data_IF_204833922670
#
_entry.id   IF_204833922670
#
_cell.length_a   1.000
_cell.length_b   1.000
_cell.length_c   1.000
_cell.angle_alpha   90.00
_cell.angle_beta   90.00
_cell.angle_gamma   90.00
#
_symmetry.space_group_name_H-M   'P 1'
#
loop_
_entity.id
_entity.type
_entity.pdbx_description
1 polymer ?
#
# COMPACT_ATOMS: atom_id res chain seq x y z
N UNK A 1 -5.32 -27.00 29.99
CA UNK A 1 -7.10 -27.13 29.87
C UNK A 1 -6.44 -28.70 29.16
N UNK A 2 -8.46 -29.25 29.45
CA UNK A 2 -8.59 -30.59 28.55
C UNK A 2 -8.96 -30.01 27.26
N UNK A 3 -7.90 -31.23 26.53
CA UNK A 3 -8.37 -30.91 24.81
C UNK A 3 -9.61 -30.77 24.55
N UNK A 4 -10.65 -31.22 25.33
CA UNK A 4 -12.03 -30.78 24.92
C UNK A 4 -12.65 -29.11 25.11
N UNK A 5 -12.16 -28.59 26.62
CA UNK A 5 -11.92 -27.51 26.55
C UNK A 5 -11.92 -26.19 25.25
N UNK A 6 -10.66 -26.37 24.95
CA UNK A 6 -9.69 -25.96 24.02
C UNK A 6 -10.66 -25.99 22.78
N UNK A 7 -11.20 -26.57 22.14
CA UNK A 7 -11.94 -27.52 21.27
C UNK A 7 -12.98 -26.73 21.52
N UNK A 8 -14.21 -26.86 22.17
CA UNK A 8 -15.35 -25.87 22.35
C UNK A 8 -15.30 -24.63 22.34
N UNK A 9 -14.36 -24.01 23.15
CA UNK A 9 -13.89 -22.88 22.66
C UNK A 9 -13.80 -22.03 21.23
N UNK A 10 -12.65 -22.96 20.59
CA UNK A 10 -12.44 -22.46 19.48
C UNK A 10 -14.07 -22.77 18.13
N UNK A 11 -14.71 -23.70 18.93
CA UNK A 11 -15.77 -23.61 17.56
C UNK A 11 -16.66 -22.62 18.04
N UNK A 12 -16.72 -21.83 18.91
CA UNK A 12 -17.78 -20.89 19.58
C UNK A 12 -16.95 -19.47 18.70
N UNK A 13 -15.88 -19.33 18.94
CA UNK A 13 -15.10 -18.48 18.34
C UNK A 13 -15.43 -18.46 16.46
N UNK A 14 -15.02 -19.46 16.02
CA UNK A 14 -15.25 -19.99 14.42
C UNK A 14 -16.54 -19.52 13.87
N UNK A 15 -17.81 -19.81 14.88
CA UNK A 15 -18.51 -18.83 14.83
C UNK A 15 -19.36 -17.55 15.06
N UNK A 16 -18.47 -16.71 15.79
CA UNK A 16 -18.47 -15.25 16.37
C UNK A 16 -18.27 -14.47 15.00
N UNK A 17 -18.88 -13.46 14.65
CA UNK A 17 -18.88 -12.19 13.72
C UNK A 17 -16.92 -11.70 13.73
N UNK A 18 -16.47 -12.13 12.12
CA UNK A 18 -15.43 -12.04 12.50
C UNK A 18 -14.51 -10.29 12.75
N UNK A 19 -14.11 -10.44 13.38
CA UNK A 19 -12.85 -9.38 13.93
C UNK A 19 -11.38 -9.80 14.78
N UNK A 20 -10.77 -8.92 14.18
CA UNK A 20 -9.37 -8.69 14.70
C UNK A 20 -9.40 -9.42 15.86
N UNK A 21 -10.03 -9.18 17.15
CA UNK A 21 -10.01 -9.54 18.16
C UNK A 21 -10.34 -10.89 18.53
N UNK A 22 -11.71 -11.55 17.86
CA UNK A 22 -11.71 -13.05 17.85
C UNK A 22 -11.06 -13.78 17.01
N UNK A 23 -9.66 -13.07 15.91
CA UNK A 23 -9.14 -13.89 15.62
C UNK A 23 -7.93 -14.22 16.40
N UNK A 24 -7.40 -13.07 17.51
CA UNK A 24 -6.72 -13.34 18.02
C UNK A 24 -6.69 -14.32 18.61
N UNK A 25 -7.56 -14.41 19.77
CA UNK A 25 -8.23 -15.67 20.52
C UNK A 25 -8.01 -17.01 19.60
N UNK A 26 -8.88 -17.20 18.20
CA UNK A 26 -8.58 -18.16 17.58
C UNK A 26 -6.73 -18.78 18.23
N UNK A 27 -6.21 -17.95 17.35
CA UNK A 27 -4.59 -17.48 17.56
C UNK A 27 -3.91 -18.43 18.68
N UNK A 28 -4.19 -17.68 19.33
CA UNK A 28 -3.40 -17.74 21.10
C UNK A 28 -4.23 -19.36 21.52
N UNK A 29 -5.48 -19.61 21.53
CA UNK A 29 -6.06 -20.85 21.47
C UNK A 29 -5.15 -22.11 20.74
N UNK A 30 -4.40 -21.80 19.47
CA UNK A 30 -4.24 -22.78 18.46
C UNK A 30 -3.03 -22.71 19.16
N UNK A 31 -2.22 -21.57 19.55
CA UNK A 31 -0.80 -21.76 20.51
C UNK A 31 -0.73 -22.43 21.39
N UNK A 32 -1.76 -22.53 22.69
CA UNK A 32 -1.87 -23.36 23.64
C UNK A 32 -2.19 -25.01 23.12
N UNK A 33 -2.60 -25.11 22.20
CA UNK A 33 -3.56 -26.79 22.13
C UNK A 33 -2.63 -27.65 22.00
N UNK A 34 -2.66 -28.96 22.27
CA UNK A 34 -1.53 -29.76 22.04
C UNK A 34 -1.07 -30.52 21.03
N UNK A 35 0.06 -31.24 20.64
CA UNK A 35 0.28 -31.64 19.35
C UNK A 35 -0.24 -33.13 19.14
N UNK A 36 -0.74 -33.17 17.94
CA UNK A 36 -0.45 -34.86 17.19
C UNK A 36 -2.30 -34.44 16.61
N UNK A 37 -2.54 -35.41 16.35
CA UNK A 37 -3.81 -35.77 15.45
C UNK A 37 -5.61 -34.76 15.37
N UNK A 38 -5.31 -34.50 16.60
CA UNK A 38 -6.37 -33.51 17.09
C UNK A 38 -6.47 -32.51 16.89
N UNK A 39 -4.85 -31.24 16.58
CA UNK A 39 -5.08 -30.01 16.19
C UNK A 39 -5.21 -30.06 14.88
N UNK A 40 -4.73 -31.45 13.75
CA UNK A 40 -5.05 -31.48 12.87
C UNK A 40 -6.64 -30.99 12.11
N UNK A 41 -7.51 -32.17 12.77
CA UNK A 41 -8.81 -32.24 12.83
C UNK A 41 -9.13 -30.54 13.10
N UNK A 42 -8.83 -30.05 14.16
CA UNK A 42 -8.98 -28.51 14.33
C UNK A 42 -8.59 -27.70 13.87
N UNK A 43 -7.71 -27.66 12.83
CA UNK A 43 -7.65 -27.09 12.07
C UNK A 43 -8.39 -27.29 10.67
N UNK A 44 -8.34 -28.60 9.83
CA UNK A 44 -9.19 -28.67 9.15
C UNK A 44 -10.97 -28.03 9.11
N UNK A 45 -11.48 -27.94 10.57
CA UNK A 45 -12.37 -27.65 11.21
C UNK A 45 -12.91 -25.86 10.72
N UNK A 46 -11.96 -25.65 11.42
CA UNK A 46 -11.08 -24.19 11.29
C UNK A 46 -11.26 -23.94 10.14
N UNK A 47 -10.58 -24.13 9.30
CA UNK A 47 -10.36 -23.87 8.15
C UNK A 47 -11.42 -23.73 7.06
N UNK A 48 -12.36 -24.38 7.17
CA UNK A 48 -13.55 -24.51 6.55
C UNK A 48 -14.45 -23.71 7.39
N UNK A 49 -14.66 -23.63 8.30
CA UNK A 49 -15.68 -22.65 8.88
C UNK A 49 -14.78 -21.07 9.02
N UNK A 50 -13.70 -20.62 9.03
CA UNK A 50 -13.30 -19.11 8.30
C UNK A 50 -13.12 -18.80 7.21
N UNK A 51 -13.57 -19.97 6.16
CA UNK A 51 -13.80 -19.45 4.81
C UNK A 51 -14.37 -18.61 4.67
N UNK A 52 -15.36 -17.97 5.22
CA UNK A 52 -16.41 -17.16 4.77
C UNK A 52 -15.77 -16.00 5.45
N UNK A 53 -14.59 -15.84 6.70
CA UNK A 53 -14.01 -14.92 6.98
C UNK A 53 -13.29 -13.95 6.24
N UNK A 54 -13.44 -12.78 5.81
CA UNK A 54 -12.19 -11.74 5.80
C UNK A 54 -11.16 -11.96 5.72
N UNK A 55 -9.93 -12.79 4.43
CA UNK A 55 -8.68 -13.06 4.84
C UNK A 55 -7.90 -12.18 5.41
N UNK A 56 -8.24 -10.61 5.14
CA UNK A 56 -7.57 -9.36 5.34
C UNK A 56 -7.42 -9.57 7.00
N UNK A 57 -8.53 -10.01 7.90
CA UNK A 57 -8.83 -10.45 9.07
C UNK A 57 -8.09 -11.68 9.59
N UNK A 58 -7.45 -12.59 9.00
CA UNK A 58 -6.48 -13.91 9.38
C UNK A 58 -4.94 -13.51 9.23
N UNK A 59 -4.88 -11.99 10.05
CA UNK A 59 -3.48 -11.51 10.16
C UNK A 59 -2.46 -12.49 10.37
N UNK A 60 -1.16 -12.71 10.26
CA UNK A 60 -0.47 -13.23 10.88
C UNK A 60 -0.01 -12.59 12.14
N UNK A 61 -0.45 -13.16 13.57
CA UNK A 61 -0.07 -12.35 14.81
C UNK A 61 1.46 -12.14 15.16
N UNK A 62 1.82 -11.04 15.86
CA UNK A 62 3.47 -10.71 16.10
C UNK A 62 4.22 -12.01 16.71
N UNK A 63 3.93 -12.49 17.15
CA UNK A 63 4.44 -13.73 17.51
C UNK A 63 4.22 -15.41 16.61
N UNK A 64 3.62 -15.20 15.69
CA UNK A 64 3.38 -15.85 14.87
C UNK A 64 4.72 -16.09 14.08
N UNK A 65 4.53 -15.12 13.61
CA UNK A 65 6.19 -14.90 12.63
C UNK A 65 7.21 -14.43 13.73
N UNK A 66 7.18 -13.90 14.72
CA UNK A 66 8.81 -13.89 15.36
C UNK A 66 9.27 -15.42 16.06
N UNK A 67 8.09 -16.06 16.36
CA UNK A 67 9.13 -17.23 17.10
C UNK A 67 9.42 -17.93 15.70
N UNK A 68 8.72 -18.15 13.97
CA UNK A 68 9.43 -18.34 13.05
C UNK A 68 10.34 -17.90 12.58
N UNK A 69 10.40 -16.92 13.28
CA UNK A 69 11.94 -15.41 12.99
C UNK A 69 13.39 -16.02 13.30
N UNK A 70 13.13 -16.60 14.68
CA UNK A 70 14.12 -16.89 15.64
C UNK A 70 14.67 -18.42 15.20
N UNK A 71 13.56 -19.20 14.93
CA UNK A 71 14.55 -20.78 14.41
C UNK A 71 13.50 -21.01 13.30
N UNK A 72 13.77 -20.77 12.03
CA UNK A 72 13.48 -20.63 10.87
C UNK A 72 13.27 -21.98 10.54
N UNK A 73 14.01 -23.19 10.80
CA UNK A 73 14.14 -24.26 10.34
C UNK A 73 12.52 -25.14 10.29
N UNK A 74 11.42 -24.79 11.23
CA UNK A 74 9.78 -25.12 11.52
C UNK A 74 9.37 -24.63 10.41
N UNK A 75 8.12 -25.35 10.04
CA UNK A 75 6.39 -25.12 9.36
C UNK A 75 6.28 -24.42 10.13
N UNK A 76 4.87 -23.29 9.70
CA UNK A 76 3.73 -22.91 10.81
C UNK A 76 3.18 -23.78 11.48
N UNK A 77 3.38 -24.41 12.87
CA UNK A 77 2.67 -24.67 13.22
C UNK A 77 0.70 -25.05 12.96
N UNK A 78 0.28 -24.01 12.52
CA UNK A 78 -1.19 -23.85 11.96
C UNK A 78 -0.92 -23.25 10.75
N UNK A 79 -1.38 -23.28 9.54
CA UNK A 79 -1.65 -22.75 8.40
C UNK A 79 -2.75 -21.88 7.95
N UNK A 80 -3.28 -21.65 9.18
CA UNK A 80 -4.58 -20.23 9.10
C UNK A 80 -4.68 -19.09 8.33
N UNK A 81 -3.09 -18.80 8.74
CA UNK A 81 -2.98 -17.30 8.14
C UNK A 81 -3.34 -16.82 6.61
N UNK A 82 -4.03 -15.67 6.46
CA UNK A 82 -3.98 -15.02 4.82
C UNK A 82 -3.55 -14.50 4.70
N UNK A 83 -3.39 -13.29 5.60
CA UNK A 83 -2.64 -12.05 5.17
C UNK A 83 -1.42 -11.94 6.27
N UNK A 84 -0.14 -11.52 5.76
CA UNK A 84 0.90 -11.47 6.14
C UNK A 84 1.31 -9.86 6.21
N UNK A 85 1.37 -9.12 7.34
CA UNK A 85 1.97 -7.77 7.24
C UNK A 85 3.55 -7.62 7.98
N UNK A 86 4.42 -7.46 7.14
CA UNK A 86 5.98 -7.47 7.64
C UNK A 86 6.30 -6.26 7.66
N UNK A 87 7.04 -5.98 8.67
CA UNK A 87 8.00 -4.75 8.85
C UNK A 87 9.40 -5.52 8.49
N UNK A 88 9.94 -4.53 7.78
CA UNK A 88 11.40 -5.10 7.55
C UNK A 88 12.50 -3.94 8.06
N UNK A 89 12.66 -4.73 8.95
CA UNK A 89 13.44 -3.99 10.68
C UNK A 89 15.09 -4.50 10.60
N UNK A 90 15.92 -3.73 10.16
CA UNK A 90 17.39 -4.14 10.21
C UNK A 90 17.46 -5.79 9.17
N UNK A 91 16.72 -6.43 8.44
CA UNK A 91 16.37 -7.66 7.92
C UNK A 91 17.06 -7.30 6.54
N UNK A 92 17.92 -8.26 6.19
CA UNK A 92 17.69 -8.36 4.47
C UNK A 92 16.31 -8.86 4.14
N UNK A 93 15.74 -7.58 3.08
CA UNK A 93 14.76 -8.54 2.23
C UNK A 93 14.64 -9.21 1.68
N UNK A 94 15.90 -9.53 0.95
CA UNK A 94 16.12 -10.84 0.45
C UNK A 94 16.28 -12.33 0.77
N UNK A 95 16.81 -12.15 2.01
CA UNK A 95 16.49 -13.34 3.42
C UNK A 95 14.85 -13.67 3.70
N UNK A 96 14.27 -12.91 3.86
CA UNK A 96 13.06 -12.45 4.13
C UNK A 96 12.09 -13.54 3.28
N UNK A 97 12.09 -12.78 1.92
CA UNK A 97 11.45 -14.13 1.13
C UNK A 97 11.38 -15.05 0.90
N UNK A 98 13.02 -15.11 0.78
CA UNK A 98 13.26 -16.43 0.42
C UNK A 98 12.85 -17.21 1.45
N UNK A 99 13.20 -17.34 3.04
CA UNK A 99 12.60 -17.90 4.11
C UNK A 99 11.35 -18.19 4.07
N UNK A 100 10.26 -17.08 3.61
CA UNK A 100 8.57 -17.45 3.47
C UNK A 100 8.19 -18.36 2.55
N UNK A 101 9.47 -18.43 1.86
CA UNK A 101 8.87 -19.11 0.24
C UNK A 101 9.61 -20.75 0.69
N UNK A 102 11.14 -20.68 1.83
CA UNK A 102 11.69 -21.97 1.76
C UNK A 102 10.65 -22.95 3.20
N UNK A 103 9.65 -21.90 4.05
CA UNK A 103 9.08 -22.93 4.76
C UNK A 103 7.36 -23.10 4.52
N UNK A 104 7.29 -22.82 3.02
CA UNK A 104 6.14 -22.84 2.39
C UNK A 104 4.83 -21.95 3.50
N UNK A 105 5.48 -20.90 4.07
CA UNK A 105 4.58 -19.89 4.63
C UNK A 105 3.51 -19.19 3.99
N UNK A 106 3.79 -19.22 2.45
CA UNK A 106 3.24 -18.03 1.51
C UNK A 106 2.56 -18.73 1.06
N UNK A 107 1.98 -20.13 0.90
CA UNK A 107 1.35 -21.39 0.38
C UNK A 107 -0.54 -21.00 0.61
N UNK A 108 -0.65 -20.37 1.84
CA UNK A 108 -2.01 -20.31 2.28
C UNK A 108 -2.18 -18.73 1.96
N UNK A 109 -1.18 -18.03 1.80
CA UNK A 109 -1.52 -16.48 2.43
C UNK A 109 -1.80 -15.97 0.78
N UNK A 110 -2.86 -14.77 0.73
CA UNK A 110 -3.85 -14.17 0.19
C UNK A 110 -3.46 -12.83 0.12
N UNK A 111 -2.99 -12.52 1.11
CA UNK A 111 -2.42 -11.27 0.65
C UNK A 111 -1.45 -10.43 2.10
N UNK A 112 -0.21 -10.00 0.80
CA UNK A 112 1.29 -10.03 1.28
C UNK A 112 1.75 -8.42 1.40
N UNK A 113 1.84 -8.05 2.56
CA UNK A 113 2.55 -6.69 2.46
C UNK A 113 3.99 -6.38 3.23
N UNK A 114 4.95 -5.97 2.46
CA UNK A 114 5.99 -6.11 2.86
C UNK A 114 6.07 -5.10 3.20
N UNK A 115 6.31 -4.06 4.28
CA UNK A 115 6.38 -2.55 4.42
C UNK A 115 8.11 -2.35 4.93
N UNK A 116 8.59 -1.21 4.86
CA UNK A 116 10.06 -0.68 4.88
C UNK A 116 9.74 0.48 6.13
N UNK A 117 9.80 1.14 7.25
CA UNK A 117 9.75 1.87 8.01
C UNK A 117 10.69 2.97 8.18
N UNK A 118 12.07 2.60 7.84
CA UNK A 118 13.19 3.76 8.09
C UNK A 118 13.26 4.24 6.78
N UNK A 119 13.26 5.74 6.54
CA UNK A 119 14.14 6.53 5.98
C UNK A 119 15.37 7.00 5.72
N UNK A 120 15.82 6.45 7.02
CA UNK A 120 17.52 6.11 6.87
C UNK A 120 17.95 4.91 5.74
N UNK A 121 16.96 4.19 6.08
CA UNK A 121 17.06 2.83 5.07
C UNK A 121 17.12 2.99 3.69
N UNK A 122 16.18 3.54 3.37
CA UNK A 122 15.71 4.41 1.77
C UNK A 122 17.09 4.27 1.11
N UNK A 123 18.18 5.27 1.78
CA UNK A 123 19.41 5.26 1.00
C UNK A 123 20.43 4.08 1.15
N UNK A 124 20.47 2.75 1.97
CA UNK A 124 21.37 1.89 1.90
C UNK A 124 20.56 0.72 1.11
N UNK A 125 21.14 0.35 -0.41
CA UNK A 125 20.64 -0.19 -1.04
C UNK A 125 20.17 -1.72 -0.15
N UNK A 126 20.99 -2.51 0.96
CA UNK A 126 20.67 -3.56 1.76
C UNK A 126 19.19 -3.47 2.32
N UNK A 127 18.61 -2.88 2.56
CA UNK A 127 17.30 -2.58 3.45
C UNK A 127 15.99 -2.61 2.28
N UNK A 128 16.65 -2.39 1.07
CA UNK A 128 15.45 -2.43 -0.14
C UNK A 128 14.93 -3.92 -0.84
N UNK A 129 13.89 -4.09 -0.92
CA UNK A 129 13.28 -5.21 -1.95
C UNK A 129 14.46 -4.43 -3.66
N UNK A 130 14.68 -5.39 -3.61
CA UNK A 130 15.18 -5.27 -5.34
C UNK A 130 14.55 -5.97 -6.71
N UNK A 131 14.66 -5.89 -7.67
CA UNK A 131 13.78 -6.11 -8.73
C UNK A 131 14.33 -7.84 -8.71
N UNK A 132 15.02 -8.17 -8.62
CA UNK A 132 15.77 -10.12 -8.13
C UNK A 132 14.74 -10.37 -7.21
N UNK A 133 14.59 -9.55 -6.27
CA UNK A 133 13.59 -10.27 -4.82
C UNK A 133 12.17 -10.34 -5.46
N UNK A 134 11.53 -9.85 -6.15
CA UNK A 134 10.47 -9.53 -6.30
C UNK A 134 10.51 -10.24 -7.53
N UNK A 135 11.77 -10.92 -8.75
CA UNK A 135 11.27 -11.76 -9.41
C UNK A 135 10.87 -13.14 -9.23
N UNK A 136 11.86 -12.91 -7.68
CA UNK A 136 12.17 -14.34 -7.05
C UNK A 136 10.24 -14.66 -6.40
N UNK A 137 9.82 -13.98 -5.85
CA UNK A 137 8.38 -13.89 -5.08
C UNK A 137 7.15 -14.10 -6.55
N UNK A 138 7.85 -13.02 -7.17
CA UNK A 138 7.05 -13.68 -8.88
C UNK A 138 6.93 -14.46 -9.42
N UNK A 139 7.73 -15.15 -9.77
CA UNK A 139 7.95 -16.85 -10.23
C UNK A 139 7.73 -17.92 -9.26
N UNK A 140 7.65 -17.44 -8.01
CA UNK A 140 7.47 -18.61 -6.95
C UNK A 140 5.95 -19.36 -6.65
N UNK A 141 6.05 -21.05 -7.31
CA UNK A 141 4.74 -21.64 -6.85
C UNK A 141 3.81 -21.60 -5.77
N UNK A 142 4.54 -20.69 -4.75
CA UNK A 142 3.74 -21.05 -3.50
C UNK A 142 3.42 -19.36 -3.42
N UNK A 143 3.79 -18.75 -4.22
CA UNK A 143 3.19 -17.07 -4.28
C UNK A 143 1.14 -16.85 -5.30
N UNK A 144 1.13 -18.14 -5.71
CA UNK A 144 -0.21 -18.69 -6.26
C UNK A 144 -1.61 -17.87 -5.94
N UNK A 145 -1.30 -17.87 -4.69
CA UNK A 145 -2.89 -17.42 -4.21
C UNK A 145 -2.98 -16.34 -3.60
N UNK A 146 -1.71 -15.31 -3.87
CA UNK A 146 -1.25 -13.49 -3.57
C UNK A 146 -2.72 -13.21 -4.47
N UNK A 147 -3.51 -12.48 -4.04
CA UNK A 147 -5.01 -11.61 -4.37
C UNK A 147 -4.30 -10.03 -4.05
N UNK A 148 -3.96 -9.47 -3.10
CA UNK A 148 -3.24 -8.48 -2.71
C UNK A 148 -1.75 -8.47 -2.26
N UNK A 149 -0.77 -7.60 -3.09
CA UNK A 149 0.53 -7.41 -2.79
C UNK A 149 0.75 -5.79 -2.62
N UNK A 150 1.53 -5.89 -1.30
CA UNK A 150 1.53 -4.31 -0.94
C UNK A 150 3.47 -4.28 -1.04
N UNK A 151 3.74 -3.71 -1.81
CA UNK A 151 5.41 -3.86 -1.90
C UNK A 151 5.95 -1.86 -2.07
N UNK A 152 5.21 -1.10 -1.13
CA UNK A 152 5.01 0.41 -0.72
C UNK A 152 6.96 1.08 -0.22
N UNK A 153 7.12 1.52 -0.82
CA UNK A 153 8.07 2.48 -0.28
C UNK A 153 9.63 1.43 -0.50
N UNK A 154 10.03 0.06 -1.63
CA UNK A 154 10.84 -0.03 -1.70
C UNK A 154 12.32 0.56 -2.64
N UNK A 155 11.41 1.57 -3.72
CA UNK A 155 12.35 2.55 -4.78
C UNK A 155 12.91 0.79 -5.67
N UNK A 156 11.57 0.33 -6.26
CA UNK A 156 11.64 -0.95 -6.90
C UNK A 156 12.25 -0.14 -8.72
N UNK A 157 11.81 1.06 -8.91
CA UNK A 157 12.10 1.84 -10.14
C UNK A 157 11.59 0.58 -11.39
N UNK A 158 11.25 1.36 -12.37
CA UNK A 158 10.54 1.08 -13.86
C UNK A 158 11.35 -0.66 -14.02
N UNK A 159 12.70 -1.17 -13.37
CA UNK A 159 12.79 -2.82 -13.65
C UNK A 159 11.96 -3.14 -12.58
N UNK A 160 12.50 -2.74 -11.08
CA UNK A 160 11.48 -3.82 -10.48
C UNK A 160 9.83 -3.71 -10.96
N UNK A 161 9.27 -2.96 -11.74
CA UNK A 161 7.96 -2.84 -11.72
C UNK A 161 7.90 -3.81 -13.18
N UNK A 162 8.87 -4.09 -14.22
CA UNK A 162 8.63 -5.26 -15.02
C UNK A 162 9.04 -6.50 -14.76
N UNK A 163 9.32 -6.58 -13.67
CA UNK A 163 9.20 -8.09 -13.39
C UNK A 163 8.05 -8.20 -12.81
N UNK A 164 7.44 -7.88 -12.15
CA UNK A 164 5.83 -7.56 -11.79
C UNK A 164 5.05 -8.03 -12.93
N UNK A 165 4.93 -6.54 -13.82
CA UNK A 165 4.20 -6.59 -15.15
C UNK A 165 4.61 -7.85 -16.29
N UNK A 166 5.26 -8.57 -16.21
CA UNK A 166 6.06 -9.41 -16.96
C UNK A 166 5.78 -10.88 -16.04
N UNK A 167 5.43 -10.78 -14.75
CA UNK A 167 5.10 -12.25 -13.94
C UNK A 167 4.01 -12.76 -13.94
N UNK A 168 3.41 -14.29 -14.19
CA UNK A 168 2.35 -14.60 -14.16
C UNK A 168 1.33 -14.21 -12.96
N UNK A 169 2.20 -13.65 -11.79
CA UNK A 169 1.56 -13.15 -10.25
C UNK A 169 0.34 -11.94 -10.82
N UNK A 170 0.73 -10.95 -11.04
CA UNK A 170 -0.18 -9.79 -11.92
C UNK A 170 -1.48 -10.20 -12.22
N UNK A 171 -1.64 -11.66 -13.22
CA UNK A 171 -2.65 -11.80 -13.38
C UNK A 171 -3.78 -12.88 -12.28
N UNK A 172 -3.36 -12.39 -11.40
CA UNK A 172 -4.06 -13.10 -9.96
C UNK A 172 -3.88 -12.24 -8.74
N UNK A 173 -3.24 -10.97 -9.34
CA UNK A 173 -3.51 -9.62 -8.01
C UNK A 173 -5.06 -9.18 -8.59
N UNK A 174 -5.75 -8.70 -6.95
CA UNK A 174 -6.91 -7.94 -7.41
C UNK A 174 -6.24 -6.18 -7.09
N UNK A 175 -5.19 -6.82 -6.19
CA UNK A 175 -4.86 -5.66 -5.59
C UNK A 175 -3.47 -5.20 -5.00
N UNK A 176 -2.73 -4.15 -6.16
CA UNK A 176 -1.80 -3.63 -6.17
C UNK A 176 -0.99 -2.03 -5.60
N UNK A 177 -0.37 -2.44 -4.41
CA UNK A 177 0.22 -1.38 -4.02
C UNK A 177 1.79 -1.18 -4.51
N UNK A 178 1.92 0.05 -4.85
CA UNK A 178 3.35 -0.13 -5.45
C UNK A 178 4.04 1.29 -5.14
N UNK A 179 3.03 2.16 -4.27
CA UNK A 179 3.28 3.75 -3.78
C UNK A 179 5.11 3.58 -3.39
N UNK A 180 5.26 4.61 -3.53
CA UNK A 180 6.86 5.06 -3.52
C UNK A 180 7.49 4.33 -3.67
N UNK A 181 7.69 3.91 -4.93
CA UNK A 181 8.74 2.41 -5.56
C UNK A 181 9.72 3.73 -6.28
N UNK A 182 9.32 4.79 -7.10
CA UNK A 182 10.07 5.49 -8.04
C UNK A 182 9.85 4.35 -9.34
N UNK A 183 8.54 4.28 -9.64
CA UNK A 183 7.90 3.40 -11.17
C UNK A 183 8.78 4.73 -12.29
N UNK A 184 8.24 5.99 -12.44
CA UNK A 184 8.18 6.94 -13.21
C UNK A 184 7.30 6.52 -14.35
N UNK A 185 7.63 7.69 -15.22
CA UNK A 185 6.96 6.88 -16.98
C UNK A 185 6.96 5.94 -17.35
N UNK A 186 7.73 5.45 -17.50
CA UNK A 186 8.53 4.05 -17.81
C UNK A 186 7.76 2.98 -16.92
N UNK A 187 7.93 2.70 -16.09
CA UNK A 187 6.93 1.87 -15.04
C UNK A 187 5.70 1.83 -15.55
N UNK A 188 5.16 2.73 -15.08
CA UNK A 188 3.65 2.71 -15.88
C UNK A 188 3.53 2.73 -17.10
N UNK A 189 4.32 2.76 -17.97
CA UNK A 189 3.97 2.30 -19.52
C UNK A 189 3.96 0.69 -19.69
N UNK A 190 4.80 0.27 -18.64
CA UNK A 190 5.41 -1.33 -18.32
C UNK A 190 4.67 -2.47 -17.82
N UNK A 191 2.95 -1.70 -16.72
CA UNK A 191 2.20 -1.99 -16.02
C UNK A 191 1.01 -1.74 -16.98
N UNK A 192 1.00 -0.52 -17.87
CA UNK A 192 -0.42 -0.51 -18.46
C UNK A 192 0.19 -1.49 -19.89
N UNK A 193 0.88 -1.78 -20.74
CA UNK A 193 1.44 -2.00 -21.61
C UNK A 193 1.44 -4.25 -21.23
N UNK A 194 0.68 -4.93 -19.38
CA UNK A 194 0.79 -5.92 -19.44
C UNK A 194 -0.44 -6.38 -19.55
N UNK A 195 -0.90 -7.68 -20.29
CA UNK A 195 -1.96 -7.94 -20.47
C UNK A 195 -2.64 -8.85 -19.74
N UNK A 196 -1.48 -8.77 -18.03
CA UNK A 196 -1.95 -9.33 -17.06
C UNK A 196 -2.69 -8.52 -16.24
N UNK A 197 -2.72 -7.31 -16.30
CA UNK A 197 -2.99 -6.70 -15.48
C UNK A 197 -4.93 -6.13 -14.95
N UNK A 198 -5.48 -6.94 -16.10
CA UNK A 198 -6.82 -6.68 -16.41
C UNK A 198 -8.12 -7.28 -14.99
N UNK A 199 -7.49 -8.18 -14.11
CA UNK A 199 -7.88 -8.47 -13.39
C UNK A 199 -7.44 -7.61 -11.86
N UNK A 200 -6.97 -6.56 -11.95
CA UNK A 200 -6.76 -5.52 -10.99
C UNK A 200 -7.99 -4.64 -10.94
N UNK A 201 -8.39 -4.90 -9.84
CA UNK A 201 -9.37 -3.86 -8.83
C UNK A 201 -9.06 -2.61 -8.31
N UNK A 202 -8.14 -2.96 -7.75
CA UNK A 202 -7.23 -1.40 -7.43
C UNK A 202 -6.04 -1.64 -7.41
N UNK A 203 -5.39 -0.29 -7.79
CA UNK A 203 -3.57 -0.24 -8.34
C UNK A 203 -3.56 0.91 -7.58
N UNK A 204 -2.42 1.25 -6.47
CA UNK A 204 -1.90 2.58 -6.28
C UNK A 204 -0.29 2.70 -6.79
N UNK A 205 -0.64 4.04 -7.30
CA UNK A 205 1.11 4.37 -7.50
C UNK A 205 1.26 5.70 -7.34
N UNK A 206 0.88 5.74 -5.89
CA UNK A 206 0.76 7.61 -5.11
C UNK A 206 2.51 7.33 -5.37
N UNK A 207 2.93 8.85 -4.97
CA UNK A 207 4.22 9.06 -4.72
C UNK A 207 5.41 8.01 -5.47
N UNK A 208 4.67 7.69 -7.01
CA UNK A 208 6.07 7.62 -7.82
C UNK A 208 6.03 7.86 -9.10
N UNK A 209 6.50 9.41 -9.02
CA UNK A 209 7.01 10.29 -9.64
C UNK A 209 6.99 10.08 -11.42
N UNK A 210 5.16 9.79 -11.19
CA UNK A 210 4.37 9.91 -12.71
C UNK A 210 4.22 11.26 -13.03
N UNK A 211 4.58 11.71 -14.95
CA UNK A 211 3.96 12.46 -15.32
C UNK A 211 2.55 12.68 -16.00
N UNK A 212 2.56 13.74 -16.71
CA UNK A 212 0.98 13.81 -17.66
C UNK A 212 1.77 12.64 -18.58
N UNK A 213 2.61 11.92 -19.03
CA UNK A 213 3.08 10.74 -20.58
C UNK A 213 3.11 9.72 -19.64
N UNK A 214 3.25 9.00 -17.99
CA UNK A 214 2.80 8.22 -17.62
C UNK A 214 1.01 8.18 -17.22
N UNK A 215 0.59 9.30 -16.84
CA UNK A 215 -1.07 8.81 -16.83
C UNK A 215 -1.73 8.84 -17.92
N UNK A 216 -1.13 9.00 -19.07
CA UNK A 216 -1.55 8.99 -20.66
C UNK A 216 -1.15 7.47 -20.93
N UNK A 217 -0.36 6.87 -20.67
CA UNK A 217 -0.17 5.58 -20.67
C UNK A 217 -0.97 4.29 -20.13
N UNK A 218 -1.19 4.72 -18.72
CA UNK A 218 -2.35 4.52 -17.73
C UNK A 218 -3.88 4.85 -18.82
N UNK A 219 -3.72 5.51 -19.08
CA UNK A 219 -5.44 5.54 -19.50
C UNK A 219 -5.60 4.87 -20.45
N UNK A 220 -4.39 4.08 -21.35
CA UNK A 220 -5.14 2.82 -22.80
C UNK A 220 -4.71 1.84 -22.29
N UNK A 221 -4.53 1.53 -20.87
CA UNK A 221 -4.53 -0.23 -20.25
C UNK A 221 -5.61 -1.00 -20.21
N UNK A 222 -5.66 -2.12 -20.33
CA UNK A 222 -6.81 -2.63 -20.08
C UNK A 222 -7.63 -2.57 -18.51
N UNK A 223 -7.96 -1.87 -17.81
CA UNK A 223 -8.23 -1.56 -16.38
C UNK A 223 -10.19 -1.92 -16.37
N UNK A 224 -10.68 -3.15 -17.14
CA UNK A 224 -12.04 -3.15 -17.27
C UNK A 224 -12.52 -3.51 -15.87
N UNK A 225 -11.82 -4.19 -15.20
CA UNK A 225 -12.26 -4.25 -13.52
C UNK A 225 -12.12 -3.55 -12.64
N UNK A 226 -11.12 -2.63 -13.21
CA UNK A 226 -10.35 -1.32 -12.14
C UNK A 226 -11.50 -0.35 -11.10
N UNK A 227 -12.12 -0.42 -9.90
CA UNK A 227 -12.59 -0.10 -9.28
C UNK A 227 -11.81 1.62 -8.82
N UNK A 228 -10.56 1.29 -8.54
CA UNK A 228 -9.72 1.97 -7.69
C UNK A 228 -8.15 2.47 -8.30
N UNK A 229 -7.97 3.55 -8.57
CA UNK A 229 -6.66 3.58 -9.38
C UNK A 229 -6.36 5.14 -8.53
N UNK A 230 -5.29 4.68 -7.74
CA UNK A 230 -4.51 6.25 -6.77
C UNK A 230 -3.43 6.51 -7.47
N UNK A 231 -3.08 7.61 -8.27
CA UNK A 231 -2.07 7.77 -9.08
C UNK A 231 -1.79 9.60 -7.75
N UNK A 232 -2.25 9.41 -6.60
CA UNK A 232 -1.60 10.98 -5.59
C UNK A 232 -0.38 11.31 -5.34
N UNK A 233 -0.05 12.61 -5.36
CA UNK A 233 0.82 12.95 -5.00
C UNK A 233 2.45 12.79 -6.54
N UNK A 234 1.94 12.87 -7.58
CA UNK A 234 2.39 12.57 -8.88
C UNK A 234 2.91 13.78 -9.33
N UNK A 235 2.87 14.14 -10.78
CA UNK A 235 3.32 15.25 -11.02
C UNK A 235 2.33 15.50 -12.52
N UNK A 236 1.64 14.50 -11.99
CA UNK A 236 0.15 14.60 -13.33
C UNK A 236 -0.64 16.20 -12.96
N UNK A 237 -0.46 16.80 -14.21
CA UNK A 237 -1.21 18.09 -14.35
C UNK A 237 -2.62 17.70 -15.14
N UNK A 238 -3.08 19.15 -15.97
CA UNK A 238 -4.70 18.81 -16.91
C UNK A 238 -4.22 17.72 -17.64
N UNK A 239 -3.18 17.64 -18.63
CA UNK A 239 -3.33 16.65 -20.15
C UNK A 239 -3.19 15.49 -19.33
N UNK A 240 -2.61 14.92 -18.22
CA UNK A 240 -2.61 13.81 -17.57
C UNK A 240 -3.99 13.06 -16.99
N UNK A 241 -4.41 14.06 -16.24
CA UNK A 241 -5.69 14.17 -16.15
C UNK A 241 -7.05 13.48 -17.05
N UNK A 242 -6.89 14.78 -18.10
CA UNK A 242 -7.72 14.62 -19.20
C UNK A 242 -7.30 13.12 -20.19
N UNK A 243 -6.34 12.76 -20.22
CA UNK A 243 -6.27 11.34 -21.04
C UNK A 243 -6.66 10.60 -20.37
N UNK A 244 -6.64 10.10 -18.75
CA UNK A 244 -7.55 9.67 -18.12
C UNK A 244 -8.64 9.67 -17.87
N UNK A 245 -9.25 10.69 -17.91
CA UNK A 245 -10.77 10.98 -17.76
C UNK A 245 -11.13 10.10 -19.27
N UNK A 246 -10.73 10.51 -20.36
CA UNK A 246 -10.51 9.86 -22.02
C UNK A 246 -10.31 8.36 -22.09
N UNK A 247 -9.90 7.80 -21.27
CA UNK A 247 -9.96 6.39 -21.28
C UNK A 247 -11.17 5.74 -21.74
N UNK A 248 -10.89 4.58 -22.83
CA UNK A 248 -12.04 3.41 -23.48
C UNK A 248 -12.10 2.45 -22.41
N UNK A 249 -11.30 2.14 -21.32
CA UNK A 249 -10.93 1.04 -20.75
C UNK A 249 -11.44 1.11 -19.11
N UNK A 250 -11.20 2.29 -18.93
CA UNK A 250 -11.09 3.21 -17.12
C UNK A 250 -12.60 2.76 -17.29
N UNK A 251 -13.37 2.20 -16.09
CA UNK A 251 -15.15 2.23 -15.84
C UNK A 251 -15.29 3.47 -15.34
N UNK A 252 -16.42 3.74 -15.66
CA UNK A 252 -16.76 5.39 -15.76
C UNK A 252 -16.86 5.78 -14.75
N UNK A 253 -16.98 5.15 -13.06
CA UNK A 253 -16.89 6.03 -11.74
C UNK A 253 -15.12 6.69 -11.90
N UNK A 254 -14.48 6.24 -12.54
CA UNK A 254 -13.18 6.22 -12.37
C UNK A 254 -12.67 7.54 -13.38
N UNK A 255 -13.28 7.37 -14.76
CA UNK A 255 -13.20 8.41 -15.78
C UNK A 255 -13.58 9.89 -14.86
N UNK A 256 -15.26 9.67 -14.19
CA UNK A 256 -15.64 10.96 -14.06
C UNK A 256 -15.06 11.44 -12.56
N UNK A 257 -14.39 10.50 -11.95
CA UNK A 257 -13.80 11.47 -10.74
C UNK A 257 -12.08 11.89 -11.76
N UNK A 258 -11.66 11.91 -12.78
CA UNK A 258 -10.51 12.69 -13.80
C UNK A 258 -11.12 13.60 -14.58
N UNK A 259 -12.39 13.36 -15.00
CA UNK A 259 -12.95 14.53 -15.52
C UNK A 259 -13.47 15.61 -14.55
N UNK A 260 -14.39 15.25 -13.71
CA UNK A 260 -13.98 16.47 -12.39
C UNK A 260 -12.91 16.98 -12.44
N UNK A 261 -11.95 16.32 -11.96
CA UNK A 261 -10.41 16.55 -11.61
C UNK A 261 -9.66 17.68 -13.30
N UNK A 262 -10.40 17.20 -14.03
CA UNK A 262 -9.38 18.43 -15.08
C UNK A 262 -10.23 19.52 -15.00
N UNK A 263 -11.85 19.79 -14.35
CA UNK A 263 -12.70 20.74 -14.63
C UNK A 263 -12.26 21.69 -13.85
N UNK A 264 -11.88 21.61 -12.46
CA UNK A 264 -11.54 22.66 -11.47
C UNK A 264 -9.87 22.63 -11.46
N UNK A 265 -9.97 23.76 -12.29
CA UNK A 265 -8.29 24.43 -12.31
C UNK A 265 -8.32 26.21 -12.25
N UNK A 266 -7.69 26.53 -11.19
CA UNK A 266 -6.86 27.27 -11.66
C UNK A 266 -5.15 27.73 -11.13
N UNK A 267 -5.39 26.69 -9.37
CA UNK A 267 -3.85 26.54 -8.97
C UNK A 267 -3.22 25.63 -8.78
N UNK A 268 -2.10 25.35 -8.93
CA UNK A 268 -1.19 23.95 -9.16
C UNK A 268 0.01 24.06 -7.81
N UNK A 269 -0.31 22.98 -6.51
CA UNK A 269 0.80 23.38 -5.71
C UNK A 269 1.28 22.63 -6.05
N UNK A 270 2.93 23.01 -6.14
CA UNK A 270 4.71 22.09 -6.29
C UNK A 270 4.80 21.77 -5.06
N UNK A 271 4.68 20.37 -4.15
CA UNK A 271 5.54 20.72 -3.49
C UNK A 271 6.85 20.10 -3.67
N UNK A 272 8.16 20.48 -3.29
CA UNK A 272 9.69 19.80 -3.47
C UNK A 272 10.31 18.99 -2.11
N UNK A 273 9.49 18.28 -1.78
CA UNK A 273 11.01 17.19 -0.49
C UNK A 273 11.54 16.34 -1.90
N UNK A 274 12.87 16.81 -1.12
CA UNK A 274 14.46 15.53 -1.49
C UNK A 274 14.35 16.06 -3.17
N UNK A 275 14.07 17.28 -3.49
CA UNK A 275 14.09 17.24 -5.31
C UNK A 275 13.22 17.02 -6.03
N UNK A 276 12.18 16.11 -5.61
CA UNK A 276 11.03 15.48 -6.60
C UNK A 276 9.51 16.91 -6.39
N UNK A 277 9.05 16.97 -7.32
CA UNK A 277 8.06 17.95 -7.29
C UNK A 277 6.52 17.03 -7.46
N UNK A 278 5.77 17.57 -6.61
CA UNK A 278 4.86 16.96 -6.92
C UNK A 278 3.06 17.87 -6.88
N UNK A 279 2.50 17.41 -7.88
CA UNK A 279 1.18 18.91 -8.21
C UNK A 279 -0.17 18.17 -7.43
N UNK A 280 -0.51 18.87 -6.85
CA UNK A 280 -2.25 19.20 -5.61
C UNK A 280 -3.09 20.05 -6.10
N UNK A 281 -3.94 19.63 -7.27
CA UNK A 281 -4.55 20.60 -7.70
C UNK A 281 -5.75 20.66 -6.51
N UNK A 282 -6.75 21.75 -6.76
CA UNK A 282 -7.96 21.92 -5.81
C UNK A 282 -8.70 21.55 -5.61
N UNK A 283 -8.87 21.48 -4.19
CA UNK A 283 -10.07 20.45 -3.43
C UNK A 283 -9.94 18.95 -3.52
N UNK A 284 -8.47 18.68 -3.53
CA UNK A 284 -7.54 17.44 -3.57
C UNK A 284 -7.34 17.72 -1.65
N UNK A 285 -7.51 17.09 -0.90
CA UNK A 285 -7.20 16.44 0.68
C UNK A 285 -6.27 15.64 0.30
N UNK A 286 -4.64 16.38 0.81
CA UNK A 286 -3.57 16.05 0.88
C UNK A 286 -3.06 15.79 2.42
N UNK A 287 -2.91 15.05 3.19
CA UNK A 287 -2.07 14.92 4.53
C UNK A 287 -0.72 15.14 4.61
N UNK A 288 -0.31 16.36 4.97
CA UNK A 288 1.19 16.62 5.83
C UNK A 288 1.25 16.74 6.85
N UNK A 289 2.56 15.22 7.36
CA UNK A 289 3.00 15.03 8.38
C UNK A 289 3.88 14.54 8.90
N UNK A 290 4.56 13.65 10.25
CA UNK A 290 5.31 13.07 10.30
C UNK A 290 4.74 11.88 10.49
N UNK A 291 3.41 11.17 10.55
CA UNK A 291 2.95 9.65 10.67
C UNK A 291 3.57 9.33 9.17
N UNK A 292 3.76 8.12 9.16
CA UNK A 292 3.86 7.44 8.11
C UNK A 292 2.56 6.94 7.40
N UNK A 293 1.33 7.19 7.63
CA UNK A 293 0.19 7.13 7.11
C UNK A 293 -0.29 8.26 6.34
N UNK A 294 0.65 9.60 6.50
CA UNK A 294 0.05 10.69 5.90
C UNK A 294 0.30 10.24 4.03
N UNK A 295 -0.29 10.95 3.46
CA UNK A 295 -0.03 11.54 1.99
C UNK A 295 1.41 11.88 1.61
N UNK A 296 2.01 12.99 2.36
CA UNK A 296 3.35 13.31 2.19
C UNK A 296 3.96 13.25 4.00
N UNK A 297 4.89 12.78 3.74
CA UNK A 297 5.82 12.16 5.06
C UNK A 297 7.20 13.40 5.18
N UNK A 298 6.63 13.82 6.03
CA UNK A 298 7.69 15.24 6.20
C UNK A 298 8.62 14.90 7.51
N UNK A 299 9.99 14.30 7.52
CA UNK A 299 10.83 14.23 8.75
C UNK A 299 11.11 15.15 9.50
N UNK A 300 11.32 16.43 9.43
CA UNK A 300 11.95 17.66 10.19
C UNK A 300 10.71 18.59 11.33
N UNK A 301 11.35 18.79 12.05
CA UNK A 301 11.01 19.35 13.46
C UNK A 301 10.00 20.46 13.08
N UNK A 302 10.13 21.24 11.68
CA UNK A 302 9.23 22.28 11.84
C UNK A 302 7.70 22.01 11.12
N UNK A 303 7.68 20.91 10.93
CA UNK A 303 5.80 20.42 10.68
C UNK A 303 5.86 19.82 11.60
N UNK A 304 4.69 20.34 12.64
CA UNK A 304 3.32 19.88 13.11
C UNK A 304 3.16 18.64 13.06
N UNK A 305 3.03 17.70 13.97
CA UNK A 305 2.91 16.30 13.56
C UNK A 305 1.22 16.30 12.92
N UNK A 306 0.92 16.74 12.70
CA UNK A 306 -0.57 16.99 12.01
C UNK A 306 -0.69 17.49 10.71
N UNK A 307 -2.37 16.80 10.36
CA UNK A 307 -2.57 16.93 8.90
C UNK A 307 -2.70 18.66 8.31
N UNK A 308 -2.03 19.00 7.54
CA UNK A 308 -2.03 20.31 6.80
C UNK A 308 -3.51 20.20 5.38
N UNK A 309 -4.76 20.59 5.73
CA UNK A 309 -5.61 20.37 4.34
C UNK A 309 -5.56 21.17 3.68
N UNK A 310 -5.18 21.09 2.40
CA UNK A 310 -4.92 22.09 1.22
C UNK A 310 -6.19 21.70 0.72
N UNK A 311 -6.93 23.07 0.90
CA UNK A 311 -8.58 23.58 0.28
C UNK A 311 -8.74 24.57 -0.93
N UNK A 312 -9.12 24.85 -2.02
CA UNK A 312 -9.55 25.67 -2.62
C UNK A 312 -10.90 26.27 -2.47
N UNK A 313 -10.32 27.42 -2.69
CA UNK A 313 -11.70 28.42 -2.15
C UNK A 313 -11.93 29.68 -3.60
N UNK A 314 -12.21 29.78 -4.74
CA UNK A 314 -12.06 30.52 -5.57
C UNK A 314 -10.54 30.76 -7.06
N UNK A 315 -9.94 31.89 -6.46
CA UNK A 315 -8.73 31.71 -7.10
C UNK A 315 -7.54 31.55 -6.26
N UNK A 316 -7.76 30.97 -5.06
CA UNK A 316 -6.63 31.00 -3.75
C UNK A 316 -6.66 29.43 -3.05
N UNK A 317 -5.35 29.48 -3.15
CA UNK A 317 -5.33 27.94 -2.06
C UNK A 317 -5.50 28.27 -0.58
N UNK A 318 -6.38 27.46 0.67
CA UNK A 318 -6.39 27.52 1.89
C UNK A 318 -5.87 26.33 2.16
N UNK A 319 -4.62 26.50 3.32
CA UNK A 319 -4.13 25.75 3.86
C UNK A 319 -4.39 25.71 5.41
N UNK A 320 -4.96 24.25 5.64
CA UNK A 320 -5.91 24.46 7.18
C UNK A 320 -5.10 23.71 7.99
N UNK A 321 -4.47 24.29 9.03
CA UNK A 321 -3.57 23.06 10.04
C UNK A 321 -4.59 22.92 11.12
N UNK A 322 -4.68 21.73 11.17
CA UNK A 322 -5.22 21.14 12.34
C UNK A 322 -4.46 21.08 13.16
N UNK A 323 -5.20 21.47 14.61
CA UNK A 323 -4.88 21.70 15.84
C UNK A 323 -3.81 21.14 16.42
N UNK A 324 -3.03 21.34 17.26
CA UNK A 324 -2.14 19.87 17.86
C UNK A 324 -3.35 18.79 18.86
N UNK A 325 -2.97 17.05 18.57
CA UNK A 325 -3.07 16.24 19.69
C UNK A 325 -3.11 16.63 21.04
N UNK A 326 -1.94 17.45 21.38
CA UNK A 326 -1.57 18.11 22.28
C UNK A 326 -2.53 19.39 22.75
N UNK A 327 -3.05 20.16 22.05
CA UNK A 327 -3.56 21.39 22.21
C UNK A 327 -3.04 22.56 22.53
N UNK A 328 -1.73 22.22 21.46
CA UNK A 328 -0.28 23.24 22.01
C UNK A 328 -0.88 24.48 20.68
N UNK A 329 -1.22 24.07 19.86
CA UNK A 329 -1.66 25.51 18.75
C UNK A 329 -2.98 25.42 18.18
N UNK A 330 -3.51 26.85 18.02
CA UNK A 330 -4.44 26.76 17.35
C UNK A 330 -4.81 26.32 16.00
N UNK A 331 -5.61 25.95 15.41
CA UNK A 331 -6.10 25.67 13.96
C UNK A 331 -5.68 26.98 13.19
N UNK A 332 -4.92 26.68 12.23
CA UNK A 332 -4.40 28.48 11.29
C UNK A 332 -4.75 27.58 10.31
N UNK A 333 -5.38 29.44 9.36
CA UNK A 333 -5.70 29.03 7.87
C UNK A 333 -4.71 29.91 7.42
N UNK A 334 -4.33 29.41 6.18
CA UNK A 334 -3.54 30.39 5.08
C UNK A 334 -3.52 30.20 4.16
N UNK A 335 -4.16 31.02 3.91
CA UNK A 335 -4.47 31.63 1.83
C UNK A 335 -3.01 31.85 1.22
N UNK A 336 -2.72 31.27 0.22
CA UNK A 336 -1.95 31.71 -0.56
C UNK A 336 -2.66 31.55 -1.90
N UNK A 337 -1.83 32.87 -2.50
CA UNK A 337 -1.78 33.04 -4.03
C UNK A 337 -0.77 32.60 -5.14
N UNK A 338 -0.93 32.92 -6.28
CA UNK A 338 -0.48 31.94 -6.96
C UNK A 338 1.25 33.12 -6.64
N UNK A 339 2.31 32.62 -6.89
CA UNK A 339 3.59 32.62 -6.63
C UNK A 339 3.78 33.22 -5.37
N UNK A 340 3.04 32.36 -4.36
CA UNK A 340 3.61 32.22 -3.19
C UNK A 340 4.40 31.04 -3.03
N UNK A 341 5.01 31.14 -2.16
CA UNK A 341 6.56 30.55 -1.73
C UNK A 341 6.38 30.26 -0.41
N UNK A 342 5.87 28.81 0.10
CA UNK A 342 6.03 28.69 1.57
C UNK A 342 6.80 26.95 1.80
N UNK A 343 7.72 27.43 3.78
CA UNK A 343 8.35 26.38 3.62
C UNK A 343 7.75 25.99 4.91
N UNK A 344 7.31 24.96 4.52
CA UNK A 344 6.97 23.54 5.30
C UNK A 344 8.57 22.42 6.33
N UNK A 345 9.29 23.52 6.65
CA UNK A 345 10.31 22.88 7.52
C UNK A 345 11.44 22.86 6.24
N UNK A 346 11.93 22.18 5.72
CA UNK A 346 13.30 21.57 4.65
C UNK A 346 12.55 21.33 3.42
N UNK A 347 10.95 21.75 3.28
CA UNK A 347 10.34 21.42 1.79
C UNK A 347 9.66 23.06 1.77
N UNK A 348 10.43 23.49 0.12
CA UNK A 348 9.84 24.40 0.13
C UNK A 348 8.48 24.03 -1.23
N UNK A 349 7.42 24.79 -1.09
CA UNK A 349 6.13 24.49 -1.91
C UNK A 349 5.82 26.03 -2.38
N UNK A 350 5.37 25.79 -3.65
CA UNK A 350 5.17 26.97 -4.39
C UNK A 350 3.73 26.94 -5.21
N UNK A 351 3.09 27.78 -4.90
CA UNK A 351 1.77 28.07 -5.70
C UNK A 351 1.93 28.49 -7.36
N UNK A 352 1.48 27.79 -8.06
CA UNK A 352 1.64 28.09 -9.47
C UNK A 352 0.05 28.19 -10.19
N UNK A 353 -0.09 29.14 -11.58
CA UNK A 353 -1.14 29.10 -11.98
C UNK A 353 -0.87 27.81 -12.85
N UNK A 354 -2.14 27.57 -13.34
CA UNK A 354 -1.96 26.03 -14.23
C UNK A 354 -1.77 27.35 -15.79
N UNK A 355 -1.43 26.87 -16.71
CA UNK A 355 -1.29 27.39 -18.06
C UNK A 355 -2.03 26.58 -18.69
#
# INVERSE_FOLDING_TARGET
>A
MSLNTTLSNLRGLAHAEPSRAAWRRICDALDDAPEGDALAITIDYLNTHLEAWPDALRLAPPDWYQRQVIDWDQEPRWPLVRALELELIDQRPQLLIQRLVDTGALEPVTWLQLRTRQKRAIRDPKHRLQGSDVAYLASHPLSRRLKHLDLRGHALGPEGTRYLALSPILSRLTHLDLARNDVGDEGARIVAASPRAGELTALDLSCCDLSDDGAAALAEAPWEELERLTLKLNNIGLPGAEALARSRTLPAPLRARWEERAAAPPLRFIVQPWGRSFTVLAGERVQLGRDPENDLVLPYPTVSPHQCNIVHEGDAVTMHNRRSRFGRSEPTELKLNVGDVIQLGPVTARVMAIP
#
